data_IF_151417270951
#
_entry.id   IF_151417270951
#
_cell.length_a   1.000
_cell.length_b   1.000
_cell.length_c   1.000
_cell.angle_alpha   90.00
_cell.angle_beta   90.00
_cell.angle_gamma   90.00
#
_symmetry.space_group_name_H-M   'P 1'
#
loop_
_entity.id
_entity.type
_entity.pdbx_description
1 polymer ?
#
# COMPACT_ATOMS: atom_id res chain seq x y z
N UNK A 1 -38.71 21.14 -64.65
CA UNK A 1 -39.39 19.43 -64.58
C UNK A 1 -39.66 19.13 -63.34
N UNK A 2 -40.22 17.77 -63.38
CA UNK A 2 -41.41 18.24 -62.04
C UNK A 2 -41.10 17.61 -60.75
N UNK A 3 -41.14 18.46 -59.54
CA UNK A 3 -41.57 17.92 -57.96
C UNK A 3 -41.85 16.07 -58.03
N UNK A 4 -41.39 15.53 -56.71
CA UNK A 4 -42.32 15.19 -55.89
C UNK A 4 -41.56 15.08 -54.49
N UNK A 5 -42.59 15.74 -53.55
CA UNK A 5 -42.25 15.24 -51.72
C UNK A 5 -43.05 14.47 -51.37
N UNK A 6 -42.84 13.50 -50.62
CA UNK A 6 -43.76 12.91 -50.03
C UNK A 6 -44.00 12.99 -48.85
N UNK A 7 -44.59 13.69 -48.29
CA UNK A 7 -45.89 14.78 -46.76
C UNK A 7 -46.39 13.39 -46.36
N UNK A 8 -46.31 12.50 -45.04
CA UNK A 8 -46.94 11.95 -44.51
C UNK A 8 -47.24 12.44 -43.17
N UNK A 9 -48.93 12.71 -43.51
CA UNK A 9 -49.40 13.43 -42.19
C UNK A 9 -50.26 12.51 -41.29
N UNK A 10 -50.59 12.68 -40.10
CA UNK A 10 -51.60 11.70 -39.02
C UNK A 10 -51.18 10.31 -38.58
N UNK A 11 -51.60 9.92 -37.42
CA UNK A 11 -52.62 10.31 -36.27
C UNK A 11 -52.55 10.44 -34.94
N UNK A 12 -52.90 11.78 -33.92
CA UNK A 12 -52.78 11.68 -32.99
C UNK A 12 -54.05 11.11 -31.90
N UNK A 13 -53.51 9.98 -31.50
CA UNK A 13 -54.52 9.31 -30.55
C UNK A 13 -53.55 9.67 -29.47
N UNK A 14 -54.68 10.76 -28.51
CA UNK A 14 -54.48 10.50 -27.60
C UNK A 14 -55.80 9.91 -26.68
N UNK A 15 -54.78 8.88 -25.55
CA UNK A 15 -55.30 8.45 -24.50
C UNK A 15 -54.87 9.08 -23.17
N UNK A 16 -56.40 9.21 -22.87
CA UNK A 16 -56.27 9.98 -21.29
C UNK A 16 -56.53 8.18 -20.28
N UNK A 17 -55.84 7.97 -19.22
CA UNK A 17 -56.19 7.06 -18.18
C UNK A 17 -55.84 7.59 -16.90
N UNK A 18 -56.00 6.90 -15.86
CA UNK A 18 -55.88 8.06 -14.61
C UNK A 18 -54.78 8.33 -13.84
N UNK A 19 -54.90 8.95 -13.08
CA UNK A 19 -53.84 9.07 -11.58
C UNK A 19 -53.99 8.02 -10.52
N UNK A 20 -53.50 6.61 -10.89
CA UNK A 20 -53.51 5.36 -9.71
C UNK A 20 -51.70 6.30 -8.99
N UNK A 21 -52.58 6.71 -7.36
CA UNK A 21 -51.67 6.95 -6.47
C UNK A 21 -50.86 5.78 -6.21
N UNK A 22 -49.87 5.49 -6.23
CA UNK A 22 -49.30 4.60 -5.62
C UNK A 22 -48.79 5.11 -3.98
N UNK A 23 -49.63 4.87 -3.03
CA UNK A 23 -48.83 4.93 -1.57
C UNK A 23 -47.37 4.97 -1.36
N UNK A 24 -46.76 5.34 -0.54
CA UNK A 24 -45.71 4.77 0.06
C UNK A 24 -45.99 3.58 0.86
N UNK A 25 -45.31 2.17 0.69
CA UNK A 25 -45.06 1.37 1.23
C UNK A 25 -43.27 1.38 1.71
N UNK A 26 -43.04 1.70 2.89
CA UNK A 26 -42.59 1.75 3.47
C UNK A 26 -42.07 0.28 3.81
N UNK A 27 -41.62 -0.62 2.75
CA UNK A 27 -41.21 -1.87 2.98
C UNK A 27 -39.75 -1.71 4.35
N UNK A 28 -39.98 -2.06 5.32
CA UNK A 28 -38.76 -2.49 6.07
C UNK A 28 -38.32 -3.35 6.17
N UNK A 29 -37.13 -3.50 4.82
CA UNK A 29 -36.28 -4.36 4.49
C UNK A 29 -35.42 -4.78 6.13
N UNK A 30 -35.05 -5.97 6.39
CA UNK A 30 -34.52 -6.69 7.22
C UNK A 30 -33.36 -6.67 6.36
N UNK A 31 -32.37 -5.78 7.53
CA UNK A 31 -31.23 -5.25 6.96
C UNK A 31 -30.15 -6.51 6.94
N UNK A 32 -30.03 -7.32 5.42
CA UNK A 32 -28.97 -8.62 5.51
C UNK A 32 -28.20 -7.46 4.67
N UNK A 33 -27.18 -7.36 5.93
CA UNK A 33 -25.75 -6.80 5.75
C UNK A 33 -25.56 -7.61 4.17
N UNK A 34 -24.68 -7.28 3.18
CA UNK A 34 -24.01 -7.55 1.83
C UNK A 34 -22.97 -8.59 2.44
N UNK A 35 -23.23 -9.73 3.29
CA UNK A 35 -22.33 -10.85 3.48
C UNK A 35 -21.58 -10.91 2.09
N UNK A 36 -20.45 -10.57 2.02
CA UNK A 36 -19.48 -10.97 0.88
C UNK A 36 -18.97 -12.10 1.13
N UNK A 37 -19.80 -13.34 0.52
CA UNK A 37 -19.65 -14.72 0.11
C UNK A 37 -17.96 -14.29 -0.44
N UNK A 38 -17.13 -14.46 0.49
CA UNK A 38 -15.79 -15.00 -0.11
C UNK A 38 -15.82 -16.33 -0.84
N UNK A 39 -15.88 -16.35 -2.19
CA UNK A 39 -15.66 -17.75 -2.55
C UNK A 39 -14.19 -18.35 -2.10
N UNK A 40 -14.63 -19.56 -1.66
CA UNK A 40 -13.56 -20.08 -0.48
C UNK A 40 -12.50 -21.05 -1.87
N UNK A 41 -11.61 -20.25 -1.70
CA UNK A 41 -10.59 -20.94 -2.30
C UNK A 41 -9.22 -19.39 -3.47
N UNK A 42 -10.09 -18.43 -3.59
CA UNK A 42 -8.93 -17.52 -3.97
C UNK A 42 -8.47 -16.45 -2.76
N UNK A 43 -7.21 -16.43 -2.80
CA UNK A 43 -6.08 -15.41 -1.80
C UNK A 43 -6.27 -14.61 -2.78
N UNK A 44 -6.41 -13.05 -1.73
CA UNK A 44 -6.24 -11.62 -2.29
C UNK A 44 -5.13 -11.41 -1.32
N UNK A 45 -3.89 -10.50 -1.76
CA UNK A 45 -3.43 -8.95 -1.72
C UNK A 45 -3.67 -8.18 -2.12
N UNK A 46 -3.49 -6.46 -1.61
CA UNK A 46 -3.69 -5.52 -1.81
C UNK A 46 -2.86 -4.68 -1.28
N UNK A 47 -2.12 -3.61 -1.93
CA UNK A 47 -1.29 -2.43 -1.54
C UNK A 47 -1.92 -1.11 -2.40
N UNK A 48 -0.86 -0.02 -1.64
CA UNK A 48 -1.26 1.09 -2.08
C UNK A 48 0.17 1.35 -2.67
N UNK A 49 0.26 2.67 -3.68
CA UNK A 49 1.70 2.47 -3.86
C UNK A 49 1.91 4.24 -3.78
N UNK A 50 3.08 4.60 -3.26
CA UNK A 50 3.09 6.10 -2.87
C UNK A 50 4.59 6.17 -3.04
N UNK A 51 4.69 7.83 -3.41
CA UNK A 51 5.68 8.18 -3.82
C UNK A 51 6.70 8.10 -2.39
N UNK A 52 7.86 8.94 -2.54
CA UNK A 52 9.02 8.69 -1.51
C UNK A 52 8.18 9.60 0.16
N UNK A 53 7.36 10.86 -0.66
CA UNK A 53 6.67 12.07 0.69
C UNK A 53 5.66 11.27 1.05
N UNK A 54 5.18 9.78 0.54
CA UNK A 54 3.66 9.24 1.10
C UNK A 54 2.57 9.87 0.42
N UNK A 55 2.75 10.84 -0.71
CA UNK A 55 1.91 10.95 -1.42
C UNK A 55 1.21 9.18 -2.32
N UNK A 56 -0.45 8.90 -2.47
CA UNK A 56 -0.79 8.24 -3.39
C UNK A 56 -0.59 8.15 -4.64
N UNK A 57 -0.33 7.21 -5.42
CA UNK A 57 -0.22 7.11 -6.92
C UNK A 57 -0.94 5.99 -7.48
N UNK A 58 -1.43 4.80 -7.08
CA UNK A 58 -1.77 3.50 -7.72
C UNK A 58 -1.90 2.81 -6.41
N UNK A 59 -3.25 2.03 -7.11
CA UNK A 59 -3.48 0.60 -5.62
C UNK A 59 -3.45 -0.44 -7.04
N UNK A 60 -2.76 -1.31 -6.06
CA UNK A 60 -2.89 -2.67 -6.96
C UNK A 60 -3.35 -3.85 -5.93
N UNK A 61 -3.90 -5.12 -6.83
CA UNK A 61 -4.65 -6.38 -5.82
C UNK A 61 -3.89 -7.84 -6.72
N UNK A 62 -3.95 -8.31 -6.19
CA UNK A 62 -3.34 -9.32 -6.51
C UNK A 62 -4.27 -10.68 -5.63
N UNK A 63 -4.98 -11.05 -7.05
CA UNK A 63 -5.46 -12.32 -6.73
C UNK A 63 -5.42 -13.95 -7.15
N UNK A 64 -5.13 -15.05 -6.70
CA UNK A 64 -4.53 -15.91 -6.53
C UNK A 64 -5.44 -17.16 -6.92
N UNK A 65 -5.20 -17.92 -8.10
CA UNK A 65 -6.53 -18.88 -8.36
C UNK A 65 -5.98 -19.73 -9.22
N UNK A 66 -6.13 -21.14 -9.30
CA UNK A 66 -5.65 -21.63 -10.62
C UNK A 66 -4.60 -22.43 -10.60
N UNK A 67 -3.40 -22.15 -10.00
CA UNK A 67 -1.94 -22.19 -9.68
C UNK A 67 -0.96 -20.75 -10.44
N UNK A 68 -2.10 -19.46 -10.27
CA UNK A 68 -1.58 -18.38 -11.07
C UNK A 68 -2.06 -17.16 -10.67
N UNK A 69 -1.63 -15.92 -10.39
CA UNK A 69 -1.90 -15.11 -9.92
C UNK A 69 -2.29 -13.63 -10.76
N UNK A 70 -3.80 -13.16 -10.97
CA UNK A 70 -3.77 -11.71 -11.20
C UNK A 70 -3.68 -10.49 -10.76
N UNK A 71 -2.95 -9.96 -11.74
CA UNK A 71 -2.40 -8.40 -10.52
C UNK A 71 -3.24 -7.58 -11.69
N UNK A 72 -3.83 -6.80 -10.85
CA UNK A 72 -4.68 -5.30 -11.16
C UNK A 72 -3.46 -3.87 -10.70
N UNK A 73 -3.66 -3.00 -11.36
CA UNK A 73 -3.11 -2.30 -11.04
C UNK A 73 -3.17 -1.14 -11.67
N UNK A 74 -3.78 0.13 -10.56
CA UNK A 74 -4.90 1.30 -11.45
C UNK A 74 -4.38 2.50 -10.65
N UNK A 75 -4.10 3.17 -11.72
CA UNK A 75 -3.43 4.89 -11.11
C UNK A 75 -5.00 5.84 -11.80
N UNK A 76 -5.19 6.55 -10.97
CA UNK A 76 -5.92 8.25 -11.20
C UNK A 76 -4.93 9.00 -12.11
N UNK A 77 -5.32 9.85 -12.49
CA UNK A 77 -4.56 11.11 -13.13
C UNK A 77 -3.87 11.63 -11.76
N UNK A 78 -2.32 11.81 -12.33
CA UNK A 78 -1.05 12.41 -11.31
C UNK A 78 -0.49 12.61 -12.25
N UNK A 79 0.39 13.36 -11.44
CA UNK A 79 1.74 14.18 -12.03
C UNK A 79 2.67 13.56 -11.71
N UNK A 80 3.07 12.40 -11.05
CA UNK A 80 3.88 11.51 -10.60
C UNK A 80 4.44 10.74 -11.52
N UNK A 81 3.20 9.75 -12.70
CA UNK A 81 3.98 8.80 -13.64
C UNK A 81 3.62 9.68 -14.70
N UNK A 82 4.90 9.96 -15.79
CA UNK A 82 4.72 10.65 -17.10
C UNK A 82 4.51 9.91 -18.10
N UNK A 83 3.92 10.49 -18.74
CA UNK A 83 3.36 9.85 -19.90
C UNK A 83 4.20 8.26 -20.78
N UNK A 84 3.78 7.22 -20.79
CA UNK A 84 4.72 6.30 -21.60
C UNK A 84 4.82 5.09 -20.69
N UNK A 85 5.49 4.18 -20.80
CA UNK A 85 5.66 2.59 -19.97
C UNK A 85 6.79 3.02 -18.89
N UNK A 86 6.15 2.06 -17.66
CA UNK A 86 6.99 2.36 -16.73
C UNK A 86 7.10 0.84 -16.14
N UNK A 87 8.10 0.56 -15.63
CA UNK A 87 8.63 -0.34 -15.35
C UNK A 87 7.83 -1.07 -14.04
N UNK A 88 7.39 -2.28 -13.72
CA UNK A 88 6.55 -2.65 -12.72
C UNK A 88 6.80 -3.89 -11.94
N UNK A 89 7.65 -3.80 -11.01
CA UNK A 89 7.92 -4.77 -10.65
C UNK A 89 8.10 -5.52 -8.82
N UNK A 90 7.98 -6.77 -8.06
CA UNK A 90 7.83 -7.01 -7.13
C UNK A 90 9.46 -7.05 -6.72
N UNK A 91 9.70 -6.44 -5.39
CA UNK A 91 11.19 -6.61 -4.41
C UNK A 91 10.97 -7.38 -3.76
N UNK A 92 12.14 -7.93 -2.98
CA UNK A 92 12.39 -9.12 -2.29
C UNK A 92 11.94 -8.47 -1.15
N UNK A 93 11.82 -7.42 -0.50
CA UNK A 93 11.59 -7.18 1.17
C UNK A 93 10.72 -5.96 0.76
N UNK A 94 9.93 -6.32 1.86
CA UNK A 94 8.57 -5.48 2.09
C UNK A 94 8.97 -4.13 2.83
N UNK A 95 9.67 -3.56 2.34
CA UNK A 95 9.69 -2.14 2.82
C UNK A 95 9.52 -1.18 1.59
N UNK A 96 9.15 0.26 1.67
CA UNK A 96 9.35 1.49 1.24
C UNK A 96 9.43 2.77 1.61
N UNK A 97 11.19 2.61 1.91
CA UNK A 97 11.59 3.82 2.84
C UNK A 97 11.95 4.90 1.83
N UNK A 98 11.62 6.42 1.96
CA UNK A 98 12.33 7.62 1.10
C UNK A 98 14.28 7.39 1.88
N UNK A 99 14.99 7.77 0.71
CA UNK A 99 16.35 7.56 0.75
C UNK A 99 16.59 7.08 1.35
N UNK A 100 16.36 5.62 1.49
CA UNK A 100 17.58 4.61 1.93
C UNK A 100 18.28 3.63 1.84
N UNK A 101 19.14 2.78 2.21
CA UNK A 101 20.25 1.90 1.81
C UNK A 101 19.54 0.41 1.40
N UNK A 102 20.12 0.02 0.27
CA UNK A 102 20.06 -1.24 0.34
C UNK A 102 20.51 -2.55 1.17
N UNK A 103 19.74 -3.57 1.36
CA UNK A 103 20.11 -4.18 1.84
C UNK A 103 21.56 -5.04 1.51
N UNK A 104 21.94 -4.74 0.59
CA UNK A 104 23.53 -5.16 0.63
C UNK A 104 24.56 -3.90 0.50
N UNK A 105 24.04 -2.93 1.57
CA UNK A 105 24.75 -1.56 1.06
C UNK A 105 24.90 -0.89 0.11
N UNK A 106 25.71 0.02 0.10
CA UNK A 106 25.54 1.31 -0.92
C UNK A 106 25.31 2.59 -0.32
N UNK A 107 25.09 3.69 -1.49
CA UNK A 107 24.60 4.67 -1.44
C UNK A 107 22.91 4.60 -0.87
N UNK A 108 22.28 5.77 -0.80
CA UNK A 108 20.78 5.98 -0.57
C UNK A 108 19.95 6.13 -1.66
N UNK A 109 18.79 5.87 -1.43
CA UNK A 109 17.71 6.44 -2.69
C UNK A 109 16.46 5.54 -2.05
N UNK A 110 15.42 6.40 -3.51
CA UNK A 110 14.03 6.37 -2.95
C UNK A 110 13.51 4.81 -2.77
N UNK A 111 13.26 3.85 -2.22
CA UNK A 111 12.82 2.61 -1.97
C UNK A 111 14.38 1.36 -2.16
N UNK A 112 15.43 2.05 -1.71
CA UNK A 112 16.30 0.76 -1.94
C UNK A 112 16.44 0.05 -1.18
N UNK A 113 15.81 0.16 0.20
CA UNK A 113 15.75 -0.82 1.21
C UNK A 113 14.57 -1.83 0.70
N UNK A 114 13.76 -1.67 0.10
CA UNK A 114 13.08 -2.86 -0.89
C UNK A 114 14.15 -3.97 -1.53
N UNK A 115 15.33 -3.93 -1.52
CA UNK A 115 16.15 -5.06 -2.32
C UNK A 115 16.10 -4.93 -3.87
N UNK A 116 16.87 -5.96 -4.16
CA UNK A 116 16.49 -6.27 -5.19
C UNK A 116 15.07 -7.13 -6.05
N UNK A 117 14.87 -6.85 -7.45
CA UNK A 117 13.73 -7.50 -7.69
C UNK A 117 13.71 -9.11 -6.91
N UNK A 118 12.76 -9.87 -6.59
CA UNK A 118 12.21 -10.52 -5.82
C UNK A 118 12.19 -11.85 -7.28
N UNK A 119 13.07 -12.98 -6.77
CA UNK A 119 13.17 -14.37 -7.25
C UNK A 119 12.55 -15.69 -6.45
N UNK A 120 12.00 -16.31 -6.84
CA UNK A 120 11.50 -17.58 -6.14
C UNK A 120 12.84 -18.46 -6.49
N UNK A 121 12.93 -19.12 -4.83
CA UNK A 121 13.96 -19.80 -4.53
C UNK A 121 14.53 -20.90 -5.96
N UNK A 122 13.80 -21.69 -6.34
CA UNK A 122 13.83 -22.08 -7.59
C UNK A 122 13.56 -21.62 -8.72
N UNK A 123 13.99 -20.23 -8.56
CA UNK A 123 13.92 -19.74 -10.01
C UNK A 123 15.22 -18.82 -9.89
N UNK A 124 16.18 -19.33 -11.49
CA UNK A 124 17.77 -18.47 -11.63
C UNK A 124 17.82 -17.50 -12.82
N UNK A 125 16.52 -18.06 -13.67
CA UNK A 125 16.73 -17.32 -15.08
C UNK A 125 16.29 -15.87 -15.23
N UNK A 126 16.43 -15.24 -16.44
CA UNK A 126 14.98 -14.11 -16.34
C UNK A 126 14.06 -14.63 -17.72
N UNK A 127 13.36 -13.83 -17.51
CA UNK A 127 13.00 -12.37 -16.41
C UNK A 127 12.45 -13.13 -14.84
N UNK A 128 12.84 -12.16 -14.47
CA UNK A 128 12.63 -12.36 -12.39
C UNK A 128 11.41 -12.90 -11.84
N UNK A 129 11.34 -13.26 -11.28
CA UNK A 129 9.81 -14.21 -10.48
C UNK A 129 9.04 -12.59 -10.51
N UNK A 130 9.43 -11.54 -9.62
CA UNK A 130 8.82 -10.19 -9.34
C UNK A 130 9.15 -9.75 -10.33
N UNK A 131 9.26 -9.80 -11.75
CA UNK A 131 9.47 -8.73 -13.12
C UNK A 131 7.52 -9.16 -13.88
N UNK A 132 6.80 -8.04 -13.63
CA UNK A 132 5.64 -8.14 -14.24
C UNK A 132 5.79 -7.02 -16.04
N UNK A 133 4.84 -7.33 -16.34
CA UNK A 133 4.02 -6.20 -17.31
C UNK A 133 4.26 -4.77 -17.19
N UNK A 134 4.91 -4.04 -18.20
CA UNK A 134 4.97 -2.91 -18.01
C UNK A 134 3.68 -2.28 -17.72
N UNK A 135 3.90 -1.17 -16.78
CA UNK A 135 2.82 -0.33 -16.77
C UNK A 135 2.29 0.96 -18.12
N UNK A 136 1.73 0.80 -18.62
CA UNK A 136 1.66 2.04 -19.62
C UNK A 136 0.60 3.13 -19.35
N UNK A 137 1.31 4.19 -18.88
CA UNK A 137 0.47 5.68 -18.49
C UNK A 137 -0.13 6.87 -19.72
N UNK A 138 -1.13 6.94 -19.61
CA UNK A 138 -1.42 8.12 -20.41
C UNK A 138 -1.13 9.66 -20.03
N UNK A 139 -1.81 10.49 -21.35
CA UNK A 139 -1.27 11.66 -20.73
C UNK A 139 -1.76 12.49 -20.21
N UNK A 140 -2.78 12.38 -18.84
CA UNK A 140 -2.88 12.20 -18.01
C UNK A 140 -2.44 12.07 -16.42
N UNK A 141 -1.52 10.98 -16.84
CA UNK A 141 -0.82 10.16 -16.22
C UNK A 141 -1.41 8.89 -15.60
N UNK A 142 -2.63 8.71 -16.24
CA UNK A 142 -3.86 7.75 -14.94
C UNK A 142 -3.15 6.44 -16.14
N UNK A 143 -3.56 5.28 -15.61
CA UNK A 143 -2.64 4.21 -16.11
C UNK A 143 -3.99 2.28 -15.34
N UNK A 144 -3.88 1.73 -16.01
CA UNK A 144 -4.51 0.34 -16.25
C UNK A 144 -4.03 -0.69 -16.09
N UNK A 145 -3.47 -1.44 -15.60
CA UNK A 145 -2.91 -2.78 -15.96
C UNK A 145 -3.41 -4.18 -15.41
N UNK A 146 -3.53 -5.07 -16.36
CA UNK A 146 -4.15 -6.43 -15.69
C UNK A 146 -3.35 -7.30 -16.44
N UNK A 147 -2.87 -8.03 -15.71
CA UNK A 147 -1.52 -8.97 -16.22
C UNK A 147 -1.76 -10.22 -15.59
N UNK A 148 -1.12 -11.54 -15.60
CA UNK A 148 -1.09 -12.73 -15.24
C UNK A 148 0.43 -13.30 -14.43
N UNK A 149 0.66 -13.94 -13.71
CA UNK A 149 2.20 -14.63 -13.68
C UNK A 149 1.79 -15.84 -12.65
N UNK A 150 2.68 -16.46 -13.16
CA UNK A 150 3.23 -17.97 -12.38
C UNK A 150 4.33 -17.57 -11.75
N UNK A 151 5.24 -17.20 -11.96
CA UNK A 151 6.42 -17.01 -11.28
C UNK A 151 6.40 -16.80 -9.36
N UNK A 152 5.58 -16.73 -8.55
CA UNK A 152 5.08 -16.69 -7.42
C UNK A 152 3.92 -16.84 -6.69
N UNK A 153 3.65 -17.53 -6.07
CA UNK A 153 2.27 -17.73 -4.86
C UNK A 153 2.52 -16.36 -4.38
N UNK A 154 0.90 -16.95 -3.16
CA UNK A 154 0.83 -15.58 -1.71
C UNK A 154 1.50 -16.34 -0.93
N UNK A 155 2.07 -17.14 -1.02
CA UNK A 155 3.19 -18.06 0.12
C UNK A 155 4.68 -16.91 -0.10
N UNK A 156 4.98 -16.81 -0.69
CA UNK A 156 6.28 -16.41 -2.06
C UNK A 156 5.74 -14.94 -1.09
N UNK A 157 5.38 -14.45 -1.94
CA UNK A 157 4.88 -12.70 -1.07
C UNK A 157 4.93 -12.49 0.05
N UNK A 158 4.18 -12.97 1.08
CA UNK A 158 4.32 -12.96 2.33
C UNK A 158 5.63 -13.86 3.14
N UNK A 159 6.40 -14.05 2.38
CA UNK A 159 7.86 -14.89 2.93
C UNK A 159 8.33 -13.72 4.33
N UNK A 160 9.29 -14.33 5.13
CA UNK A 160 9.46 -13.54 6.26
C UNK A 160 10.15 -11.74 5.95
N UNK A 161 11.08 -11.97 4.73
CA UNK A 161 11.17 -10.40 4.39
C UNK A 161 10.19 -9.90 3.70
N UNK A 162 8.97 -10.42 3.69
CA UNK A 162 7.88 -9.75 2.54
C UNK A 162 7.87 -9.28 1.36
N UNK A 163 7.68 -8.81 0.87
CA UNK A 163 7.36 -7.59 -0.40
C UNK A 163 6.99 -6.90 -1.08
N UNK A 164 7.43 -5.95 -1.90
CA UNK A 164 6.98 -4.68 -2.24
C UNK A 164 6.84 -4.38 -3.82
N UNK A 165 5.65 -4.20 -4.26
CA UNK A 165 5.68 -3.80 -5.33
C UNK A 165 5.94 -1.99 -5.92
N UNK A 166 6.91 -2.02 -7.08
CA UNK A 166 7.46 -0.61 -7.48
C UNK A 166 7.24 -0.50 -8.81
N UNK A 167 6.57 0.91 -8.72
CA UNK A 167 6.86 1.43 -10.20
C UNK A 167 8.09 1.86 -10.17
N UNK A 168 8.54 1.73 -11.66
CA UNK A 168 10.36 2.58 -11.89
C UNK A 168 9.46 3.40 -12.61
N UNK A 169 10.94 4.55 -13.17
CA UNK A 169 10.45 5.60 -13.87
C UNK A 169 10.44 4.76 -15.16
N UNK A 170 11.78 3.88 -16.02
CA UNK A 170 11.95 3.79 -17.39
C UNK A 170 10.60 2.09 -17.25
N UNK A 171 10.99 1.87 -19.37
CA UNK A 171 10.67 0.56 -19.24
C UNK A 171 11.38 -0.49 -18.54
N UNK A 172 10.95 -1.52 -18.33
CA UNK A 172 11.62 -2.63 -17.93
C UNK A 172 11.83 -3.38 -19.21
N UNK A 173 12.78 -3.89 -19.46
CA UNK A 173 13.48 -4.59 -20.98
C UNK A 173 13.28 -6.05 -20.71
N UNK A 174 12.22 -6.62 -19.31
CA UNK A 174 12.16 -7.70 -19.04
C UNK A 174 13.35 -8.93 -19.33
N UNK A 175 14.37 -8.46 -19.29
CA UNK A 175 15.59 -9.45 -18.91
C UNK A 175 16.52 -10.20 -20.00
N UNK A 176 16.50 -8.97 -21.09
CA UNK A 176 17.60 -9.02 -22.56
C UNK A 176 19.15 -9.31 -22.09
N UNK A 177 19.44 -8.60 -20.82
CA UNK A 177 20.78 -8.65 -20.25
C UNK A 177 20.58 -8.97 -18.31
N UNK A 178 21.76 -9.22 -17.88
CA UNK A 178 21.73 -9.28 -16.87
C UNK A 178 22.29 -8.25 -16.00
N UNK A 179 22.16 -8.08 -14.72
CA UNK A 179 21.58 -7.31 -13.53
C UNK A 179 22.27 -5.82 -13.14
N UNK A 180 22.47 -5.30 -14.63
CA UNK A 180 22.25 -3.94 -15.01
C UNK A 180 21.47 -2.80 -15.08
N UNK A 181 20.21 -3.54 -14.97
CA UNK A 181 18.69 -2.99 -15.07
C UNK A 181 17.72 -2.76 -14.37
N UNK A 182 18.14 -2.23 -13.06
CA UNK A 182 17.50 -1.43 -12.37
C UNK A 182 16.62 -0.39 -13.35
N UNK A 183 15.27 -0.15 -13.52
CA UNK A 183 14.48 0.69 -14.34
C UNK A 183 14.11 2.14 -14.34
N UNK A 184 15.40 2.63 -14.23
CA UNK A 184 15.50 4.49 -13.41
C UNK A 184 15.10 3.75 -11.93
N UNK A 185 15.17 5.23 -11.69
CA UNK A 185 14.35 5.98 -10.36
C UNK A 185 13.12 5.14 -10.11
N UNK A 186 12.83 4.95 -8.63
CA UNK A 186 11.81 3.74 -7.95
C UNK A 186 10.84 5.02 -7.71
N UNK A 187 9.91 5.21 -8.57
CA UNK A 187 8.78 6.47 -8.22
C UNK A 187 7.74 6.03 -7.27
N UNK A 188 7.30 4.98 -7.28
CA UNK A 188 6.43 4.43 -5.90
C UNK A 188 6.44 3.37 -5.79
N UNK A 189 5.52 2.92 -4.50
CA UNK A 189 6.33 1.72 -4.02
C UNK A 189 4.89 1.45 -2.80
N UNK A 190 4.61 0.01 -2.80
CA UNK A 190 3.61 -0.10 -2.39
C UNK A 190 3.59 -1.44 -0.92
N UNK A 191 3.81 -1.72 -0.09
CA UNK A 191 3.98 -3.16 0.40
C UNK A 191 3.40 -3.88 0.25
N UNK A 192 3.55 -5.11 -0.14
CA UNK A 192 2.50 -6.37 -0.22
C UNK A 192 2.01 -7.23 1.09
N UNK A 193 3.29 -7.42 1.31
CA UNK A 193 3.33 -8.11 3.05
C UNK A 193 4.51 -7.19 3.36
N UNK A 194 4.68 -7.18 4.90
CA UNK A 194 5.75 -6.58 5.73
C UNK A 194 6.88 -7.55 5.97
N UNK A 195 8.22 -6.81 5.66
CA UNK A 195 8.83 -7.96 6.64
C UNK A 195 8.93 -7.77 8.09
N UNK A 196 8.67 -9.35 8.26
CA UNK A 196 8.66 -9.90 9.89
C UNK A 196 9.28 -9.28 10.36
N UNK A 197 9.51 -8.22 11.03
CA UNK A 197 10.48 -8.34 12.30
C UNK A 197 10.38 -9.28 13.10
N UNK A 198 10.71 -10.33 13.58
CA UNK A 198 11.06 -10.80 14.66
C UNK A 198 10.93 -10.44 15.90
N UNK A 199 9.81 -9.22 16.29
CA UNK A 199 9.37 -8.56 17.75
C UNK A 199 9.43 -10.08 18.29
N UNK A 200 10.97 -10.07 19.04
CA UNK A 200 11.27 -10.78 19.93
C UNK A 200 10.70 -10.11 20.81
N UNK A 201 9.31 -10.37 21.04
CA UNK A 201 8.53 -9.92 22.70
C UNK A 201 9.35 -11.00 24.01
N UNK A 202 10.68 -10.23 24.42
CA UNK A 202 10.95 -10.45 25.37
C UNK A 202 9.24 -10.75 26.81
N UNK A 203 9.12 -11.37 26.67
CA UNK A 203 8.09 -11.46 27.31
C UNK A 203 8.61 -12.09 29.28
N UNK A 204 9.25 -11.06 29.57
CA UNK A 204 9.74 -11.20 30.84
C UNK A 204 8.41 -11.73 31.80
N UNK A 205 8.27 -13.07 32.12
CA UNK A 205 7.86 -13.72 33.23
C UNK A 205 7.86 -13.43 34.74
N UNK A 206 7.65 -12.19 34.90
CA UNK A 206 7.46 -12.03 36.26
C UNK A 206 7.09 -13.13 37.09
N UNK A 207 7.45 -13.97 37.74
CA UNK A 207 6.78 -14.79 38.76
C UNK A 207 6.79 -14.72 40.35
N UNK A 208 5.45 -14.05 40.05
CA UNK A 208 4.66 -14.04 41.79
C UNK A 208 4.46 -15.30 42.32
N UNK A 209 5.83 -15.43 43.58
CA UNK A 209 5.75 -16.34 44.43
C UNK A 209 4.78 -16.04 45.74
N UNK A 210 3.56 -16.38 45.60
CA UNK A 210 2.67 -16.25 47.00
C UNK A 210 3.03 -17.35 47.81
N UNK A 211 4.07 -16.75 48.91
CA UNK A 211 3.92 -17.21 50.22
C UNK A 211 3.01 -17.00 51.14
N UNK A 212 2.25 -18.41 51.67
CA UNK A 212 0.76 -18.14 52.52
C UNK A 212 2.05 -18.56 53.97
N UNK A 213 1.70 -17.24 54.95
CA UNK A 213 2.08 -17.15 56.11
C UNK A 213 1.17 -17.34 56.93
N UNK A 214 0.52 -18.33 57.99
CA UNK A 214 -0.20 -18.43 58.97
C UNK A 214 -0.25 -17.36 60.07
N UNK A 215 -1.57 -16.82 60.00
CA UNK A 215 -1.77 -15.41 60.80
C UNK A 215 -1.79 -15.83 62.72
N UNK A 216 -0.82 -15.34 63.40
CA UNK A 216 -1.12 -15.33 64.52
C UNK A 216 -2.34 -13.69 65.05
N UNK A 217 -2.80 -14.21 66.19
CA UNK A 217 -3.37 -13.06 66.46
C UNK A 217 -3.13 -12.36 67.19
N UNK A 218 -3.92 -10.93 67.31
CA UNK A 218 -3.87 -9.36 67.26
C UNK A 218 -2.87 -9.26 68.53
N UNK A 219 -1.69 -8.44 68.63
CA UNK A 219 -1.11 -7.46 69.73
C UNK A 219 -1.03 -6.21 69.47
N UNK A 220 -1.77 -5.17 70.25
CA UNK A 220 -1.85 -3.94 70.32
C UNK A 220 -0.34 -3.00 70.05
N UNK A 221 -0.02 -2.62 68.60
CA UNK A 221 0.90 -1.72 69.20
C UNK A 221 1.01 -0.58 68.09
N UNK A 222 0.89 0.84 68.82
CA UNK A 222 1.16 1.95 67.66
C UNK A 222 2.67 2.42 67.22
N UNK A 223 2.64 2.77 66.26
CA UNK A 223 3.75 3.83 65.94
C UNK A 223 3.14 4.39 63.90
N UNK A 224 3.25 5.79 63.81
CA UNK A 224 3.57 6.88 63.27
C UNK A 224 4.37 6.74 62.03
N UNK A 225 3.78 7.36 61.05
CA UNK A 225 4.36 7.99 59.89
C UNK A 225 5.85 7.65 58.88
N UNK A 226 4.96 7.59 57.43
CA UNK A 226 5.58 8.70 56.79
C UNK A 226 5.40 8.78 55.43
N UNK A 227 4.23 9.67 54.39
CA UNK A 227 3.89 9.79 53.52
C UNK A 227 5.15 10.26 52.64
N UNK A 228 5.84 9.48 51.64
CA UNK A 228 6.51 9.38 50.67
C UNK A 228 5.73 9.75 49.47
N UNK A 229 5.52 11.09 48.83
CA UNK A 229 4.93 11.88 47.67
C UNK A 229 6.12 11.53 46.57
N UNK A 230 6.55 10.10 45.94
CA UNK A 230 7.76 10.75 44.56
C UNK A 230 6.87 11.17 43.53
N UNK A 231 7.34 12.31 43.43
CA UNK A 231 6.86 13.19 42.20
C UNK A 231 6.98 12.17 40.85
N UNK A 232 5.99 12.53 39.50
CA UNK A 232 5.69 12.67 38.35
C UNK A 232 7.23 13.12 37.85
N UNK A 233 7.73 12.33 36.88
CA UNK A 233 8.94 13.73 36.21
C UNK A 233 8.18 14.55 35.15
N UNK A 234 8.00 15.92 35.35
CA UNK A 234 7.61 16.60 34.06
C UNK A 234 8.26 16.69 32.91
N UNK A 235 8.16 16.11 31.71
CA UNK A 235 9.09 16.22 30.40
C UNK A 235 9.29 17.67 30.25
N UNK A 236 10.13 18.27 30.37
CA UNK A 236 10.76 19.56 29.88
C UNK A 236 10.86 19.53 27.81
N UNK A 237 10.10 20.59 27.33
CA UNK A 237 10.04 20.57 26.10
C UNK A 237 10.56 21.44 25.23
N UNK A 238 12.16 21.51 25.20
CA UNK A 238 12.82 22.17 24.75
C UNK A 238 12.73 22.29 22.78
N UNK A 239 12.49 23.52 22.70
CA UNK A 239 12.20 23.91 20.96
C UNK A 239 13.77 24.01 20.06
N UNK A 240 13.46 23.84 19.16
CA UNK A 240 15.19 23.84 18.52
C UNK A 240 14.99 25.44 18.05
N UNK A 241 15.73 26.17 18.20
CA UNK A 241 16.07 27.82 17.49
C UNK A 241 16.66 27.13 16.66
N UNK A 242 16.06 27.73 14.99
CA UNK A 242 17.01 27.39 13.57
C UNK A 242 17.38 29.28 13.85
N UNK A 243 18.60 29.13 13.79
CA UNK A 243 19.38 30.26 13.20
C UNK A 243 19.61 30.07 11.52
N UNK A 244 18.85 31.56 11.02
CA UNK A 244 18.66 31.92 9.87
C UNK A 244 19.99 32.41 9.14
N UNK A 245 20.86 31.92 8.53
CA UNK A 245 21.74 32.84 7.89
C UNK A 245 21.42 32.66 6.58
N UNK A 246 21.47 34.48 6.22
CA UNK A 246 21.82 34.66 5.43
C UNK A 246 23.17 35.10 4.03
N UNK A 247 23.27 34.55 3.33
CA UNK A 247 24.44 34.43 2.56
C UNK A 247 24.40 35.84 1.60
N UNK A 248 25.45 36.86 1.92
CA UNK A 248 26.17 37.48 1.78
C UNK A 248 26.42 37.86 0.02
N UNK A 249 25.65 38.85 -0.43
CA UNK A 249 25.80 39.48 -1.96
C UNK A 249 26.94 40.15 -2.43
N UNK A 250 27.50 39.35 -2.99
CA UNK A 250 28.73 40.15 -4.02
C UNK A 250 27.75 40.84 -5.51
N UNK A 251 28.28 42.48 -5.36
CA UNK A 251 28.00 42.67 -6.94
C UNK A 251 28.97 42.26 -7.74
N UNK A 252 28.83 42.29 -9.14
CA UNK A 252 29.59 41.86 -10.10
C UNK A 252 30.63 43.14 -10.33
N UNK A 253 32.12 42.90 -10.61
CA UNK A 253 32.82 44.29 -10.84
C UNK A 253 32.51 44.36 -12.32
N UNK A 254 33.33 45.57 -12.57
CA UNK A 254 33.15 46.32 -13.97
C UNK A 254 34.73 45.13 -14.52
#
# INVERSE_FOLDING_TARGET
MNKAACFVVAALTAAVAPLAACSNQQSSQPNTSPLTSSTPGAERLTTQLKTADGSPVANATFEFANGYATVTVEAGPNQVLSPGFHGLQIHAVGKCEANSAAPSGGSTGDFDSAGSVYQAADHTSYPASGDLTALQVRSDGSAKLVTTSNGFTSADLRNSSGTALIIHQTADNLGTTAPTGESGKRLACGVIAASSATTTSSTTSVTTSTTTTVVPPASTSTSTSTVTVTSTPSLTTSMPTTTVTTPTYYPPGR
#
